data_IF_855408607280
#
_entry.id   IF_855408607280
#
_cell.length_a   1.000
_cell.length_b   1.000
_cell.length_c   1.000
_cell.angle_alpha   90.00
_cell.angle_beta   90.00
_cell.angle_gamma   90.00
#
_symmetry.space_group_name_H-M   'P 1'
#
loop_
_entity.id
_entity.type
_entity.pdbx_description
1 polymer ?
#
# COMPACT_ATOMS: atom_id res chain seq x y z
N UNK A 1 -24.41 17.30 -18.43
CA UNK A 1 -22.94 16.76 -18.75
C UNK A 1 -22.45 16.06 -17.52
N UNK A 2 -21.89 14.73 -17.69
CA UNK A 2 -21.26 15.05 -16.25
C UNK A 2 -19.64 14.24 -16.72
N UNK A 3 -18.69 14.69 -15.77
CA UNK A 3 -17.42 14.88 -15.72
C UNK A 3 -16.86 13.82 -15.32
N UNK A 4 -16.08 13.47 -15.42
CA UNK A 4 -14.94 12.17 -15.76
C UNK A 4 -14.18 12.66 -15.25
N UNK A 5 -13.50 11.54 -14.07
CA UNK A 5 -12.82 11.92 -12.95
C UNK A 5 -11.00 12.31 -13.78
N UNK A 6 -10.02 13.03 -13.41
CA UNK A 6 -9.05 13.83 -14.42
C UNK A 6 -8.18 14.60 -13.13
N UNK A 7 -6.52 14.50 -13.85
CA UNK A 7 -5.78 14.69 -13.07
C UNK A 7 -6.34 16.33 -12.21
N UNK A 8 -5.70 16.24 -10.99
CA UNK A 8 -6.28 17.34 -10.09
C UNK A 8 -7.56 17.70 -9.65
N UNK A 9 -8.95 16.20 -9.76
CA UNK A 9 -9.94 16.10 -9.30
C UNK A 9 -9.34 15.68 -7.81
N UNK A 10 -10.68 16.00 -6.76
CA UNK A 10 -10.71 15.06 -5.27
C UNK A 10 -11.36 14.01 -5.64
N UNK A 11 -11.28 12.56 -5.55
CA UNK A 11 -12.63 11.82 -6.03
C UNK A 11 -12.74 10.91 -4.77
N UNK A 12 -14.02 10.20 -4.42
CA UNK A 12 -14.43 9.65 -3.48
C UNK A 12 -14.50 8.37 -4.08
N UNK A 13 -13.94 6.93 -3.67
CA UNK A 13 -14.13 5.73 -4.27
C UNK A 13 -14.41 4.88 -3.24
N UNK A 14 -14.88 3.66 -2.99
CA UNK A 14 -14.79 2.54 -2.86
C UNK A 14 -14.32 1.43 -3.62
N UNK A 15 -13.21 0.73 -2.73
CA UNK A 15 -12.53 -0.47 -3.72
C UNK A 15 -12.01 -1.25 -3.36
N UNK A 16 -12.11 -2.74 -3.40
CA UNK A 16 -11.49 -3.61 -2.98
C UNK A 16 -10.51 -4.62 -3.78
N UNK A 17 -8.84 -3.78 -2.86
CA UNK A 17 -7.72 -4.56 -3.14
C UNK A 17 -8.09 -6.54 -3.32
N UNK A 18 -7.58 -7.03 -4.09
CA UNK A 18 -7.23 -8.39 -3.80
C UNK A 18 -5.88 -8.90 -4.36
N UNK A 19 -5.02 -10.24 -3.80
CA UNK A 19 -4.11 -10.73 -4.45
C UNK A 19 -4.30 -11.75 -5.47
N UNK A 20 -2.98 -11.94 -5.97
CA UNK A 20 -3.21 -12.87 -6.99
C UNK A 20 -3.88 -14.30 -6.83
N UNK A 21 -3.94 -14.57 -5.55
CA UNK A 21 -4.84 -15.59 -5.18
C UNK A 21 -6.13 -15.62 -4.75
N UNK A 22 -6.46 -14.44 -5.12
CA UNK A 22 -7.82 -14.05 -4.92
C UNK A 22 -8.58 -13.48 -2.87
N UNK A 23 -7.47 -13.43 -2.28
CA UNK A 23 -7.65 -12.93 -1.33
C UNK A 23 -7.70 -11.16 -1.30
N UNK A 24 -8.73 -10.88 -0.22
CA UNK A 24 -9.28 -9.56 0.15
C UNK A 24 -7.70 -8.58 0.91
N UNK A 25 -6.85 -8.11 0.27
CA UNK A 25 -6.24 -7.39 1.53
C UNK A 25 -6.73 -5.96 1.90
N UNK A 26 -7.35 -5.42 1.50
CA UNK A 26 -8.00 -4.55 2.04
C UNK A 26 -9.11 -4.16 1.17
N UNK A 27 -10.49 -3.24 1.85
CA UNK A 27 -11.75 -2.89 0.94
C UNK A 27 -12.19 -2.05 2.03
N UNK A 28 -13.16 -1.03 0.99
CA UNK A 28 -13.79 0.19 1.86
C UNK A 28 -15.32 -0.02 1.70
N UNK A 29 -15.75 -1.20 1.04
CA UNK A 29 -17.29 -1.13 0.82
C UNK A 29 -18.07 -1.42 2.11
N UNK A 30 -17.24 -1.85 3.18
CA UNK A 30 -18.35 -1.74 4.83
C UNK A 30 -18.19 -0.43 4.95
N UNK A 31 -17.34 0.53 4.85
CA UNK A 31 -17.18 2.01 5.42
C UNK A 31 -16.70 3.24 4.78
N UNK A 32 -16.23 4.14 5.18
CA UNK A 32 -16.08 5.96 4.69
C UNK A 32 -15.78 5.12 3.22
N UNK A 33 -16.10 5.51 2.61
CA UNK A 33 -15.33 5.64 0.50
C UNK A 33 -13.85 6.26 0.88
N UNK A 34 -12.74 6.21 0.33
CA UNK A 34 -11.27 6.72 -0.04
C UNK A 34 -11.43 8.12 -0.59
N UNK A 35 -10.66 9.14 -0.27
CA UNK A 35 -10.98 10.27 -0.54
C UNK A 35 -9.36 10.88 -0.82
N UNK A 36 -9.32 10.75 -2.31
CA UNK A 36 -7.76 11.17 -2.65
C UNK A 36 -7.75 12.17 -3.86
N UNK A 37 -6.76 12.96 -4.36
CA UNK A 37 -6.72 13.74 -5.26
C UNK A 37 -5.90 13.47 -6.66
N UNK A 38 -6.19 12.93 -7.48
CA UNK A 38 -5.65 12.09 -8.91
C UNK A 38 -4.10 13.08 -9.00
N UNK A 39 -2.95 12.50 -8.91
CA UNK A 39 -1.73 12.89 -9.76
C UNK A 39 -0.60 13.50 -8.44
N UNK A 40 -1.61 13.42 -7.09
CA UNK A 40 -0.91 13.38 -6.17
C UNK A 40 0.20 12.54 -5.12
N UNK A 41 0.11 11.53 -5.90
CA UNK A 41 0.86 9.92 -5.01
C UNK A 41 0.63 10.07 -3.61
N UNK A 42 -1.02 10.19 -3.32
CA UNK A 42 -1.70 9.77 -2.18
C UNK A 42 -2.12 7.95 -2.79
N UNK A 43 -2.14 7.70 -3.76
CA UNK A 43 -2.49 5.90 -3.56
C UNK A 43 -1.56 5.53 -4.77
N UNK A 44 -1.41 4.46 -5.15
CA UNK A 44 -0.64 3.60 -5.80
C UNK A 44 -0.85 4.36 -7.36
N UNK A 45 0.04 3.97 -8.15
CA UNK A 45 0.06 4.96 -9.35
C UNK A 45 -0.96 4.15 -10.41
N UNK A 46 -1.16 2.43 -10.18
CA UNK A 46 -1.99 2.20 -11.00
C UNK A 46 -3.26 2.19 -10.88
N UNK A 47 -3.53 2.48 -8.94
CA UNK A 47 -4.91 2.79 -8.96
C UNK A 47 -5.41 4.17 -9.49
N UNK A 48 -4.38 5.41 -9.04
CA UNK A 48 -5.06 6.90 -10.16
C UNK A 48 -5.70 6.43 -11.41
N UNK A 49 -4.56 6.10 -12.45
CA UNK A 49 -4.99 5.52 -14.09
C UNK A 49 -5.98 4.88 -13.61
N UNK A 50 -6.70 3.75 -13.00
CA UNK A 50 -7.98 2.90 -13.23
C UNK A 50 -8.81 3.94 -12.84
N UNK A 51 -8.85 5.23 -12.14
CA UNK A 51 -9.96 6.33 -11.28
C UNK A 51 -10.01 7.35 -12.57
N UNK A 52 -9.10 7.98 -13.52
CA UNK A 52 -9.12 8.99 -14.59
C UNK A 52 -10.17 7.76 -15.82
N UNK A 53 -10.87 9.12 -15.84
CA UNK A 53 -12.08 8.87 -17.15
C UNK A 53 -13.07 7.93 -16.37
N UNK A 54 -13.58 7.72 -15.26
CA UNK A 54 -14.66 7.09 -14.85
C UNK A 54 -15.25 8.06 -14.18
N UNK A 55 -16.71 8.16 -14.59
CA UNK A 55 -17.86 8.93 -13.71
C UNK A 55 -18.57 8.59 -12.74
N UNK A 56 -18.83 9.26 -11.34
CA UNK A 56 -19.62 9.02 -10.68
C UNK A 56 -20.69 7.50 -10.66
N UNK A 57 -20.89 6.58 -10.70
CA UNK A 57 -21.69 5.36 -10.62
C UNK A 57 -20.95 4.59 -10.96
N UNK A 58 -19.86 4.61 -11.92
CA UNK A 58 -18.90 3.56 -12.65
C UNK A 58 -17.87 2.97 -11.78
N UNK A 59 -18.23 1.47 -12.25
CA UNK A 59 -17.37 0.29 -11.74
C UNK A 59 -16.62 0.02 -11.96
N UNK A 60 -15.21 -0.07 -12.11
CA UNK A 60 -14.02 -1.05 -13.01
C UNK A 60 -13.07 -1.72 -11.35
N UNK A 61 -12.74 -3.49 -12.81
CA UNK A 61 -12.13 -3.98 -12.15
C UNK A 61 -10.78 -4.03 -12.95
N UNK A 62 -9.29 -3.57 -12.49
CA UNK A 62 -8.40 -3.51 -13.05
C UNK A 62 -7.35 -4.50 -12.08
N UNK A 63 -6.03 -4.72 -13.14
CA UNK A 63 -5.20 -5.59 -12.82
C UNK A 63 -4.32 -4.95 -13.05
N UNK A 64 -3.52 -4.93 -11.66
CA UNK A 64 -1.95 -4.07 -11.46
C UNK A 64 -0.95 -4.77 -11.60
N UNK A 65 -0.12 -4.68 -12.49
CA UNK A 65 1.31 -5.65 -13.09
C UNK A 65 1.82 -4.61 -11.58
N UNK A 66 2.99 -5.43 -11.02
CA UNK A 66 3.94 -5.44 -9.83
C UNK A 66 4.60 -3.60 -9.65
N UNK A 67 4.82 -3.30 -11.03
CA UNK A 67 5.50 -2.17 -11.02
C UNK A 67 4.66 -0.89 -11.13
N UNK A 68 3.20 -1.33 -10.85
CA UNK A 68 2.55 -0.32 -10.80
C UNK A 68 1.47 -0.63 -9.77
N UNK A 69 1.78 -1.37 -8.73
CA UNK A 69 1.58 -1.67 -7.80
C UNK A 69 2.21 -1.58 -6.65
N UNK A 70 3.12 -2.49 -5.82
CA UNK A 70 3.69 -1.94 -4.35
C UNK A 70 5.16 -2.03 -4.76
N UNK A 71 5.57 -2.42 -6.41
CA UNK A 71 7.00 -2.36 -6.77
C UNK A 71 7.42 -3.61 -6.45
N UNK A 72 8.40 -4.05 -7.06
CA UNK A 72 9.13 -5.51 -6.91
C UNK A 72 9.83 -5.34 -5.80
N UNK A 73 9.88 -6.79 -5.30
CA UNK A 73 10.87 -7.33 -4.23
C UNK A 73 12.10 -7.05 -4.55
N UNK A 74 12.76 -6.61 -3.68
CA UNK A 74 14.35 -6.12 -3.55
C UNK A 74 15.29 -6.89 -2.59
N UNK A 75 15.75 -7.59 -3.24
CA UNK A 75 16.76 -8.51 -1.74
C UNK A 75 17.67 -7.74 -1.26
N UNK A 76 17.84 -6.68 -1.94
CA UNK A 76 18.77 -5.45 -1.36
C UNK A 76 18.34 -4.41 0.11
N UNK A 77 16.59 -4.71 -0.51
CA UNK A 77 16.13 -4.62 0.73
C UNK A 77 15.79 -5.27 2.16
N UNK A 78 16.66 -6.41 1.78
CA UNK A 78 16.79 -7.60 3.10
C UNK A 78 18.37 -7.11 4.13
N UNK A 79 17.85 -6.77 4.93
CA UNK A 79 19.84 -6.81 5.89
C UNK A 79 19.75 -7.38 7.04
N UNK A 80 21.07 -7.60 7.65
CA UNK A 80 20.94 -8.12 8.95
C UNK A 80 21.73 -7.00 9.55
N UNK A 81 21.11 -6.64 10.86
CA UNK A 81 21.00 -6.05 12.04
C UNK A 81 21.28 -6.75 13.44
N UNK A 82 22.27 -5.95 13.93
CA UNK A 82 23.38 -6.55 15.08
C UNK A 82 21.92 -6.88 15.95
N UNK A 83 22.00 -7.50 17.13
CA UNK A 83 20.89 -7.56 18.34
C UNK A 83 21.10 -6.69 19.63
N UNK A 84 22.33 -6.17 19.44
CA UNK A 84 23.16 -5.37 20.21
C UNK A 84 21.73 -3.96 20.37
N UNK A 85 21.46 -3.74 18.67
CA UNK A 85 20.94 -2.40 18.65
C UNK A 85 19.48 -2.59 19.06
N UNK A 86 18.77 -3.51 19.48
CA UNK A 86 17.68 -4.14 19.83
C UNK A 86 17.60 -4.44 21.18
N UNK A 87 18.24 -4.15 21.99
CA UNK A 87 18.10 -4.52 23.25
C UNK A 87 16.77 -3.89 24.03
N UNK A 88 16.39 -3.24 23.15
CA UNK A 88 15.03 -2.57 24.00
C UNK A 88 14.01 -3.32 23.81
N UNK A 89 14.02 -4.40 22.88
CA UNK A 89 13.15 -5.40 22.35
C UNK A 89 13.15 -6.44 23.38
N UNK A 90 12.07 -6.48 23.95
CA UNK A 90 11.84 -7.42 24.66
C UNK A 90 10.06 -7.93 25.04
N UNK A 91 9.84 -9.11 24.59
CA UNK A 91 10.42 -10.01 23.87
C UNK A 91 11.30 -10.02 22.77
N UNK A 92 12.12 -11.02 22.27
CA UNK A 92 12.77 -10.94 20.94
C UNK A 92 11.76 -11.02 19.86
N UNK A 93 12.18 -10.47 18.97
CA UNK A 93 11.19 -10.52 17.86
C UNK A 93 11.47 -11.91 17.34
N UNK A 94 10.09 -12.41 16.50
CA UNK A 94 10.02 -13.66 16.03
C UNK A 94 9.96 -14.07 14.36
N UNK A 95 10.18 -14.66 13.66
CA UNK A 95 10.22 -14.61 12.04
C UNK A 95 8.93 -14.01 11.90
N UNK A 96 8.49 -13.82 10.64
CA UNK A 96 7.13 -13.39 10.55
C UNK A 96 6.66 -12.37 11.13
N UNK A 97 7.41 -11.71 12.29
CA UNK A 97 6.35 -10.34 12.93
C UNK A 97 7.08 -9.29 12.35
N UNK A 98 6.23 -8.16 12.15
CA UNK A 98 6.46 -6.88 12.25
C UNK A 98 7.33 -6.23 13.21
N UNK A 99 8.00 -5.54 12.92
CA UNK A 99 8.64 -5.09 13.99
C UNK A 99 8.87 -2.97 13.82
N UNK A 100 8.85 -2.22 14.50
CA UNK A 100 9.07 -0.59 14.25
C UNK A 100 10.90 -0.55 14.33
N UNK A 101 11.40 -0.06 13.06
CA UNK A 101 12.36 0.61 13.38
C UNK A 101 12.70 2.32 13.49
N UNK A 102 13.22 2.86 14.36
CA UNK A 102 13.25 3.86 14.07
C UNK A 102 14.52 4.73 12.95
N UNK A 103 14.41 5.41 12.18
CA UNK A 103 15.02 5.91 10.82
C UNK A 103 15.61 6.80 11.57
N UNK A 104 16.77 7.74 10.55
CA UNK A 104 18.02 9.08 10.63
C UNK A 104 16.71 10.24 11.13
N UNK A 105 15.45 10.44 10.59
CA UNK A 105 14.51 11.69 10.61
C UNK A 105 13.60 11.43 12.37
N UNK A 106 13.99 9.99 13.06
CA UNK A 106 13.07 9.92 13.95
C UNK A 106 11.77 9.24 13.81
N UNK A 107 11.52 9.07 12.34
CA UNK A 107 9.86 8.18 12.36
C UNK A 107 10.18 6.61 12.23
N UNK A 108 9.36 5.64 12.77
CA UNK A 108 9.78 3.99 12.55
C UNK A 108 9.37 4.35 11.21
N UNK A 109 9.88 2.84 10.42
CA UNK A 109 9.28 2.43 9.33
C UNK A 109 8.97 0.38 10.02
N UNK A 110 8.27 0.48 9.37
CA UNK A 110 7.86 -1.13 9.99
C UNK A 110 8.31 -2.17 8.98
N UNK A 111 9.08 -3.17 9.31
CA UNK A 111 9.84 -3.71 8.72
C UNK A 111 9.30 -5.30 9.19
N UNK A 112 9.84 -6.05 8.01
CA UNK A 112 9.17 -7.94 8.96
C UNK A 112 10.62 -8.52 9.04
N UNK A 113 10.40 -9.51 10.20
CA UNK A 113 11.46 -10.38 10.80
C UNK A 113 11.31 -11.77 10.08
N UNK A 114 12.90 -11.62 9.02
CA UNK A 114 12.79 -12.75 8.32
C UNK A 114 13.96 -13.68 8.81
N UNK A 115 14.71 -13.52 10.01
CA UNK A 115 15.68 -14.65 10.42
C UNK A 115 15.83 -13.76 11.99
N UNK A 116 16.37 -15.09 12.60
CA UNK A 116 16.68 -14.36 13.95
C UNK A 116 17.80 -15.37 14.87
N UNK A 117 19.06 -14.93 14.88
CA UNK A 117 19.88 -15.75 15.09
C UNK A 117 20.46 -15.19 16.41
N UNK A 118 21.89 -15.89 17.14
CA UNK A 118 21.89 -15.92 18.40
C UNK A 118 22.70 -14.31 18.50
N UNK A 119 23.08 -13.91 17.41
CA UNK A 119 23.61 -12.46 17.57
C UNK A 119 23.34 -11.30 16.39
N UNK A 120 22.16 -12.03 15.88
CA UNK A 120 21.99 -10.67 14.10
C UNK A 120 20.00 -11.25 14.07
N UNK A 121 19.40 -10.23 13.86
CA UNK A 121 18.26 -10.44 13.30
C UNK A 121 18.52 -10.04 11.71
N UNK A 122 17.72 -10.70 10.89
CA UNK A 122 17.62 -10.23 9.09
C UNK A 122 16.64 -9.69 9.11
N UNK A 123 15.85 -8.62 8.48
CA UNK A 123 14.58 -7.59 8.55
C UNK A 123 14.94 -7.31 6.94
N UNK A 124 13.50 -7.09 6.61
CA UNK A 124 13.33 -7.05 5.39
C UNK A 124 12.23 -5.60 5.36
N UNK A 125 12.77 -4.74 4.50
CA UNK A 125 12.45 -3.38 4.42
C UNK A 125 11.23 -3.51 3.03
N UNK A 126 11.34 -4.50 2.32
CA UNK A 126 9.97 -4.51 1.85
C UNK A 126 8.63 -4.23 1.82
N UNK A 127 7.87 -3.32 0.99
CA UNK A 127 6.36 -3.43 1.57
C UNK A 127 6.08 -4.88 1.58
N UNK A 128 4.93 -5.26 2.45
CA UNK A 128 4.55 -6.60 2.70
C UNK A 128 4.13 -7.26 1.57
N UNK A 129 3.50 -6.27 0.72
CA UNK A 129 2.81 -6.34 -0.76
C UNK A 129 4.00 -6.45 -2.24
N UNK A 130 5.12 -6.38 -1.64
CA UNK A 130 5.90 -5.96 -2.89
C UNK A 130 6.07 -7.34 -3.30
N UNK A 131 6.16 -7.09 -4.99
CA UNK A 131 6.32 -8.64 -5.84
C UNK A 131 5.06 -8.90 -5.85
N UNK A 132 3.53 -8.14 -5.57
CA UNK A 132 2.20 -8.91 -5.95
C UNK A 132 1.47 -8.09 -7.15
N UNK A 133 1.15 -8.80 -7.75
CA UNK A 133 0.22 -8.50 -8.53
C UNK A 133 -0.81 -8.22 -8.22
N UNK A 134 -1.68 -7.03 -8.33
CA UNK A 134 -3.20 -7.00 -7.69
C UNK A 134 -3.99 -6.50 -8.43
N UNK A 135 -5.59 -7.52 -8.09
CA UNK A 135 -6.64 -7.26 -8.62
C UNK A 135 -7.73 -6.34 -7.79
N UNK A 136 -7.87 -5.10 -8.48
CA UNK A 136 -8.66 -4.11 -7.79
C UNK A 136 -10.37 -3.70 -8.02
N UNK A 137 -11.19 -3.76 -7.53
CA UNK A 137 -12.43 -3.52 -7.67
C UNK A 137 -13.03 -2.11 -7.48
N UNK A 138 -13.04 -1.40 -8.33
CA UNK A 138 -13.21 0.42 -7.57
C UNK A 138 -14.75 1.09 -8.18
N UNK A 139 -15.06 1.77 -7.59
CA UNK A 139 -16.66 2.14 -7.37
C UNK A 139 -16.37 3.62 -7.47
N UNK A 140 -16.34 4.79 -8.64
CA UNK A 140 -16.47 6.31 -8.39
C UNK A 140 -17.81 6.86 -7.62
N UNK A 141 -17.63 6.92 -6.53
CA UNK A 141 -18.61 7.01 -5.73
C UNK A 141 -18.85 8.76 -5.49
N UNK A 142 -18.20 9.63 -6.14
CA UNK A 142 -18.16 11.21 -6.23
C UNK A 142 -17.32 11.94 -6.51
N UNK A 143 -16.99 13.07 -7.50
CA UNK A 143 -16.19 13.64 -7.27
C UNK A 143 -16.25 14.79 -7.22
N UNK A 144 -15.42 15.81 -5.93
CA UNK A 144 -15.35 16.88 -5.17
C UNK A 144 -15.32 18.22 -5.97
N UNK A 145 -16.09 18.84 -6.68
CA UNK A 145 -16.22 20.16 -7.56
C UNK A 145 -15.49 21.39 -6.44
N UNK A 146 -16.00 21.13 -5.31
CA UNK A 146 -16.14 22.68 -4.54
C UNK A 146 -14.41 22.47 -3.84
N UNK A 147 -13.59 22.39 -3.81
CA UNK A 147 -12.35 22.18 -3.11
C UNK A 147 -11.57 23.05 -3.71
N UNK A 148 -11.83 24.58 -4.28
CA UNK A 148 -11.04 25.37 -4.96
C UNK A 148 -11.34 26.24 -5.35
#
# INVERSE_FOLDING_TARGET
MMKLATHGDTVQVHYRGKLHDGSVFDETFDREPLRFTIGEGQVIQGFEEAVVGMKPGDAKTTELPVEKAFGPYLEDRVVEVPKNKFAQWDPEPTVGEQVPIPQSDGSPIDVTVREVTESKVTVDFNHPLAGEELTIDIELVAIDYGAH
#
